data_IF_699999176753
#
_entry.id   IF_699999176753
#
_cell.length_a   1.000
_cell.length_b   1.000
_cell.length_c   1.000
_cell.angle_alpha   90.00
_cell.angle_beta   90.00
_cell.angle_gamma   90.00
#
_symmetry.space_group_name_H-M   'P 1'
#
loop_
_entity.id
_entity.type
_entity.pdbx_description
1 polymer ?
#
# COMPACT_ATOMS: atom_id res chain seq x y z
N UNK A 1 3.41 -4.84 16.71
CA UNK A 1 4.09 -4.04 17.66
C UNK A 1 5.39 -3.17 16.53
N UNK A 2 5.85 -3.62 15.74
CA UNK A 2 6.62 -3.06 14.96
C UNK A 2 6.21 -1.63 14.34
N UNK A 3 4.72 -2.04 13.97
CA UNK A 3 4.00 -0.98 13.49
C UNK A 3 3.79 0.36 14.08
N UNK A 4 3.31 -0.33 15.46
CA UNK A 4 3.19 0.63 16.85
C UNK A 4 4.01 1.17 17.17
N UNK A 5 5.17 0.75 17.23
CA UNK A 5 6.85 1.27 17.49
C UNK A 5 6.81 2.38 16.08
N UNK A 6 6.77 2.02 14.98
CA UNK A 6 6.83 2.97 13.66
C UNK A 6 6.07 4.61 14.04
N UNK A 7 5.06 4.42 14.29
CA UNK A 7 3.77 4.79 14.48
C UNK A 7 4.30 6.51 15.51
N UNK A 8 4.62 5.55 16.71
CA UNK A 8 5.31 6.43 17.88
C UNK A 8 6.68 7.23 17.59
N UNK A 9 7.22 6.63 16.43
CA UNK A 9 8.58 7.26 16.14
C UNK A 9 10.00 6.58 17.51
N UNK A 10 9.90 5.32 17.47
CA UNK A 10 10.73 4.38 18.59
C UNK A 10 10.73 3.52 17.02
N UNK A 11 12.03 4.29 16.75
CA UNK A 11 12.67 3.91 15.22
C UNK A 11 13.52 1.99 15.80
N UNK A 12 14.06 2.68 17.01
CA UNK A 12 15.16 1.13 17.34
C UNK A 12 14.05 0.12 17.78
N UNK A 13 12.62 0.19 18.52
CA UNK A 13 12.13 -0.90 18.55
C UNK A 13 11.53 -1.44 17.28
N UNK A 14 10.86 -0.16 16.53
CA UNK A 14 10.55 -0.84 14.95
C UNK A 14 11.41 -1.85 14.57
N UNK A 15 12.57 -1.22 14.58
CA UNK A 15 14.09 -2.23 14.12
C UNK A 15 13.80 -3.57 14.49
N UNK A 16 14.12 -3.31 16.02
CA UNK A 16 14.33 -4.85 16.72
C UNK A 16 13.16 -5.75 16.46
N UNK A 17 11.53 -5.13 16.83
CA UNK A 17 10.41 -5.86 15.93
C UNK A 17 10.49 -6.68 14.84
N UNK A 18 11.24 -6.02 14.00
CA UNK A 18 11.14 -6.08 12.25
C UNK A 18 11.83 -7.62 12.22
N UNK A 19 13.21 -6.97 13.20
CA UNK A 19 13.99 -7.90 13.11
C UNK A 19 13.98 -9.56 13.44
N UNK A 20 12.96 -9.35 14.66
CA UNK A 20 12.42 -10.43 15.40
C UNK A 20 12.13 -11.30 14.48
N UNK A 21 11.07 -10.81 13.33
CA UNK A 21 10.01 -11.71 12.32
C UNK A 21 10.98 -11.65 11.40
N UNK A 22 12.11 -10.72 10.71
CA UNK A 22 13.09 -11.42 8.99
C UNK A 22 13.83 -12.18 9.89
N UNK A 23 14.16 -12.45 10.90
CA UNK A 23 16.05 -13.33 11.16
C UNK A 23 15.38 -14.41 12.01
N UNK A 24 13.76 -14.91 12.13
CA UNK A 24 13.05 -16.38 12.55
C UNK A 24 14.08 -17.51 11.94
N UNK A 25 13.68 -18.35 12.85
CA UNK A 25 14.52 -19.83 12.27
C UNK A 25 13.76 -20.94 12.46
N UNK A 26 12.42 -20.55 13.12
CA UNK A 26 10.93 -21.36 13.00
C UNK A 26 11.01 -21.72 11.69
N UNK A 27 10.67 -23.29 11.94
CA UNK A 27 9.94 -24.13 10.90
C UNK A 27 8.75 -23.04 10.06
N UNK A 28 7.57 -22.71 10.85
CA UNK A 28 6.60 -22.19 10.31
C UNK A 28 6.61 -20.56 10.12
N UNK A 29 7.64 -19.78 10.16
CA UNK A 29 7.76 -18.97 10.00
C UNK A 29 7.25 -18.09 8.91
N UNK A 30 6.59 -16.92 8.99
CA UNK A 30 6.51 -16.54 7.65
C UNK A 30 7.88 -15.96 6.90
N UNK A 31 7.69 -15.74 5.11
CA UNK A 31 8.85 -15.70 4.52
C UNK A 31 8.71 -15.02 3.65
N UNK A 32 9.24 -13.98 3.47
CA UNK A 32 9.02 -13.26 1.47
C UNK A 32 9.29 -13.93 0.59
N UNK A 33 8.09 -13.46 -0.15
CA UNK A 33 8.11 -14.39 -1.43
C UNK A 33 9.16 -13.50 -2.52
N UNK A 34 9.98 -14.28 -2.46
CA UNK A 34 10.93 -13.65 -3.50
C UNK A 34 11.30 -13.84 -4.94
N UNK A 35 10.10 -14.43 -5.35
CA UNK A 35 9.85 -14.92 -6.49
C UNK A 35 9.10 -14.56 -7.07
N UNK A 36 9.58 -13.79 -8.59
CA UNK A 36 8.02 -12.71 -9.05
C UNK A 36 7.23 -13.35 -9.72
N UNK A 37 7.41 -14.77 -10.20
CA UNK A 37 6.71 -15.53 -10.68
C UNK A 37 5.27 -16.23 -10.23
N UNK A 38 5.84 -16.09 -9.06
CA UNK A 38 4.95 -16.38 -7.67
C UNK A 38 4.60 -15.47 -6.75
N UNK A 39 4.65 -14.16 -7.11
CA UNK A 39 4.08 -13.20 -6.35
C UNK A 39 2.60 -13.06 -5.82
N UNK A 40 1.81 -13.22 -7.25
CA UNK A 40 0.40 -13.55 -7.17
C UNK A 40 -0.19 -14.39 -6.27
N UNK A 41 0.61 -15.34 -5.72
CA UNK A 41 0.42 -17.08 -5.17
C UNK A 41 0.15 -15.98 -3.50
N UNK A 42 0.92 -14.67 -3.14
CA UNK A 42 0.53 -14.20 -1.78
C UNK A 42 -1.19 -14.20 -1.41
N UNK A 43 -1.99 -13.73 -3.07
CA UNK A 43 -3.35 -13.49 -2.56
C UNK A 43 -3.95 -14.53 -3.45
N UNK A 44 -3.87 -15.93 -3.92
CA UNK A 44 -4.48 -16.94 -4.51
C UNK A 44 -3.99 -18.14 -4.37
N UNK A 45 -3.90 -19.18 -3.54
CA UNK A 45 -5.54 -19.11 -3.09
C UNK A 45 -5.48 -18.52 -1.62
N UNK A 46 -4.71 -17.84 -1.42
CA UNK A 46 -4.59 -16.83 0.20
C UNK A 46 -4.04 -18.15 1.08
N UNK A 47 -3.94 -17.78 2.63
CA UNK A 47 -2.87 -18.00 3.60
C UNK A 47 -1.34 -18.57 2.64
N UNK A 48 -0.61 -17.52 2.19
CA UNK A 48 0.72 -17.66 1.71
C UNK A 48 0.98 -17.67 2.70
N UNK A 49 2.86 -18.16 2.53
CA UNK A 49 3.76 -18.16 3.85
C UNK A 49 4.12 -16.83 3.76
N UNK A 50 3.97 -15.59 3.08
CA UNK A 50 4.32 -14.30 3.38
C UNK A 50 3.76 -13.60 4.26
N UNK A 51 1.89 -14.15 4.25
CA UNK A 51 1.18 -13.71 5.46
C UNK A 51 1.42 -14.10 6.66
N UNK A 52 1.35 -12.87 7.55
CA UNK A 52 1.44 -13.20 8.76
C UNK A 52 0.12 -12.92 9.34
N UNK A 53 -0.82 -12.13 9.11
CA UNK A 53 -2.38 -12.25 9.21
C UNK A 53 -3.10 -11.82 8.44
N UNK A 54 -4.43 -12.75 7.76
CA UNK A 54 -5.17 -12.29 6.92
C UNK A 54 -6.71 -13.02 7.47
N UNK A 55 -7.46 -12.36 6.70
CA UNK A 55 -9.31 -12.35 7.31
C UNK A 55 -9.57 -13.58 6.17
N UNK A 56 -10.03 -14.70 6.74
CA UNK A 56 -10.26 -16.02 5.26
C UNK A 56 -11.76 -16.31 5.21
N UNK A 57 -11.95 -16.28 4.14
CA UNK A 57 -13.48 -16.60 3.44
C UNK A 57 -13.23 -18.06 2.81
N UNK A 58 -14.31 -19.01 2.83
CA UNK A 58 -13.67 -20.36 2.25
C UNK A 58 -15.73 -20.51 1.91
N UNK A 59 -15.93 -19.75 0.32
CA UNK A 59 -17.41 -20.36 0.02
C UNK A 59 -18.14 -22.08 -0.46
N UNK A 60 -16.85 -22.74 -0.69
CA UNK A 60 -16.99 -24.08 -0.99
C UNK A 60 -17.09 -24.61 0.12
N UNK A 61 -16.62 -24.62 1.59
CA UNK A 61 -16.89 -25.78 2.17
C UNK A 61 -17.89 -25.04 3.50
N UNK A 62 -17.92 -23.67 3.83
CA UNK A 62 -18.68 -22.92 4.79
C UNK A 62 -19.85 -21.71 4.66
N UNK A 63 -19.77 -21.64 2.82
CA UNK A 63 -21.13 -20.47 2.29
C UNK A 63 -20.79 -19.38 2.54
N UNK A 64 -18.93 -19.25 3.12
CA UNK A 64 -18.52 -17.47 3.48
C UNK A 64 -17.83 -17.12 2.48
N UNK A 65 -18.74 -15.53 2.14
CA UNK A 65 -18.54 -14.72 1.19
C UNK A 65 -17.61 -13.55 1.65
N UNK A 66 -17.33 -12.82 1.64
CA UNK A 66 -17.33 -11.26 1.30
C UNK A 66 -17.51 -10.59 -0.18
N UNK A 67 -17.06 -8.90 -0.50
CA UNK A 67 -17.67 -8.31 -1.15
C UNK A 67 -16.49 -7.72 -1.91
N UNK A 68 -15.16 -7.92 -1.54
CA UNK A 68 -13.78 -7.12 -1.95
C UNK A 68 -13.93 -7.74 -3.59
N UNK A 69 -13.87 -8.25 -4.59
CA UNK A 69 -13.60 -8.58 -5.96
C UNK A 69 -14.73 -7.23 -5.95
N UNK A 70 -15.60 -7.36 -5.82
CA UNK A 70 -16.87 -6.61 -6.15
C UNK A 70 -16.36 -5.03 -6.13
N UNK A 71 -16.34 -4.63 -5.46
CA UNK A 71 -15.48 -2.99 -4.93
C UNK A 71 -14.22 -2.69 -6.51
N UNK A 72 -13.65 -3.92 -6.57
CA UNK A 72 -12.91 -3.99 -7.73
C UNK A 72 -13.50 -4.19 -9.07
N UNK A 73 -14.22 -4.37 -9.12
CA UNK A 73 -14.94 -4.88 -10.67
C UNK A 73 -14.24 -4.13 -11.92
N UNK A 74 -14.36 -6.12 -13.10
CA UNK A 74 -13.84 -5.17 -14.12
C UNK A 74 -14.40 -4.59 -15.17
N UNK A 75 -15.39 -3.19 -14.66
CA UNK A 75 -16.00 -3.13 -15.31
C UNK A 75 -16.56 -1.46 -15.04
N UNK A 76 -17.15 -0.93 -15.28
CA UNK A 76 -17.42 0.64 -15.52
C UNK A 76 -18.02 1.28 -13.48
N UNK A 77 -18.73 -0.15 -13.43
CA UNK A 77 -19.26 -0.44 -12.32
C UNK A 77 -18.65 -0.23 -11.02
N UNK A 78 -17.40 -0.23 -10.77
CA UNK A 78 -16.31 -0.52 -10.13
C UNK A 78 -16.58 0.79 -8.85
N UNK A 79 -16.85 0.25 -7.35
CA UNK A 79 -16.99 1.24 -6.28
C UNK A 79 -15.65 1.78 -6.01
N UNK A 80 -14.43 1.02 -5.81
CA UNK A 80 -13.41 1.89 -5.57
C UNK A 80 -12.22 1.78 -6.74
N UNK A 81 -11.84 2.97 -7.60
CA UNK A 81 -11.06 2.72 -8.75
C UNK A 81 -9.65 3.18 -8.07
N UNK A 82 -8.50 3.05 -8.80
CA UNK A 82 -7.42 3.87 -8.58
C UNK A 82 -7.55 5.70 -9.09
N UNK A 83 -6.52 6.12 -8.29
CA UNK A 83 -6.31 7.58 -8.71
C UNK A 83 -5.25 7.61 -10.15
N UNK A 84 -5.54 8.59 -10.81
CA UNK A 84 -4.61 8.53 -12.42
C UNK A 84 -3.00 9.03 -11.82
N UNK A 85 -2.80 9.24 -10.66
CA UNK A 85 -1.57 9.03 -10.55
C UNK A 85 -0.97 8.10 -10.06
N UNK A 86 -1.81 7.37 -9.47
CA UNK A 86 -1.36 6.00 -8.98
C UNK A 86 -1.20 5.01 -10.27
N UNK A 87 -2.11 5.09 -11.00
CA UNK A 87 -2.17 4.56 -12.47
C UNK A 87 -1.12 4.90 -13.18
N UNK A 88 -0.98 6.09 -13.08
CA UNK A 88 0.40 6.53 -13.93
C UNK A 88 1.88 5.80 -14.09
N UNK A 89 2.06 5.91 -12.42
CA UNK A 89 2.78 5.17 -11.33
C UNK A 89 2.66 3.32 -11.76
N UNK A 90 1.65 2.64 -11.94
CA UNK A 90 2.12 1.51 -12.28
C UNK A 90 1.87 1.47 -13.87
N UNK A 91 1.77 2.07 -14.76
CA UNK A 91 2.30 1.96 -16.11
C UNK A 91 3.49 2.22 -16.22
N UNK A 92 3.89 3.14 -15.36
CA UNK A 92 5.46 3.62 -15.63
C UNK A 92 6.15 2.44 -15.21
N UNK A 93 5.97 1.70 -14.02
CA UNK A 93 6.97 0.48 -13.43
C UNK A 93 6.68 -0.90 -14.77
N UNK A 94 5.68 -0.42 -14.83
CA UNK A 94 5.63 -1.27 -16.05
C UNK A 94 6.09 -1.20 -17.45
N UNK A 95 6.22 0.09 -17.94
CA UNK A 95 6.93 0.54 -18.85
C UNK A 95 8.41 0.11 -18.58
N UNK A 96 8.70 0.02 -17.89
CA UNK A 96 10.58 0.01 -17.05
C UNK A 96 10.76 -1.49 -17.03
N UNK A 97 9.79 -2.14 -16.25
CA UNK A 97 10.21 -3.79 -16.42
C UNK A 97 10.16 -4.26 -17.67
N UNK A 98 9.47 -3.71 -18.97
CA UNK A 98 9.55 -4.45 -20.48
C UNK A 98 10.54 -3.75 -20.94
N UNK A 99 11.10 -2.27 -20.37
CA UNK A 99 11.92 -1.72 -21.60
C UNK A 99 13.51 -2.25 -20.39
N UNK A 100 13.54 -3.07 -19.72
CA UNK A 100 14.29 -3.23 -19.32
C UNK A 100 14.88 -5.19 -19.30
N UNK A 101 13.60 -6.01 -19.64
CA UNK A 101 14.35 -7.04 -20.12
C UNK A 101 12.55 -7.35 -21.12
N UNK A 102 12.64 -7.35 -22.21
CA UNK A 102 11.07 -7.40 -22.84
C UNK A 102 11.45 -8.59 -23.40
N UNK A 103 12.03 -9.85 -23.04
CA UNK A 103 11.50 -10.63 -22.90
C UNK A 103 10.75 -11.56 -21.50
N UNK A 104 10.88 -10.74 -20.21
CA UNK A 104 9.68 -10.71 -19.19
C UNK A 104 8.16 -10.16 -19.41
N UNK A 105 7.70 -11.36 -19.05
CA UNK A 105 6.43 -10.81 -19.59
C UNK A 105 5.79 -9.48 -17.82
N UNK A 106 5.34 -8.32 -18.44
CA UNK A 106 4.71 -7.28 -18.02
C UNK A 106 3.91 -7.60 -16.42
N UNK A 107 3.47 -8.78 -16.47
CA UNK A 107 2.47 -9.83 -15.80
C UNK A 107 3.79 -10.69 -14.47
N UNK A 108 4.89 -10.46 -14.45
CA UNK A 108 5.98 -11.31 -13.58
C UNK A 108 6.13 -10.20 -12.25
N UNK A 109 5.22 -10.21 -11.33
CA UNK A 109 5.58 -9.61 -10.32
C UNK A 109 4.11 -8.48 -10.02
N UNK A 110 4.41 -7.28 -8.86
CA UNK A 110 3.17 -6.59 -8.35
C UNK A 110 2.59 -5.70 -10.01
N UNK A 111 2.33 -5.38 -10.95
CA UNK A 111 2.76 -4.81 -11.81
C UNK A 111 1.16 -5.14 -12.54
N UNK A 112 1.25 -5.00 -13.90
CA UNK A 112 -0.13 -5.19 -15.11
C UNK A 112 -0.02 -6.56 -14.50
N UNK A 113 -1.67 -7.05 -14.25
CA UNK A 113 -2.25 -8.70 -14.23
C UNK A 113 -1.46 -9.05 -12.93
N UNK A 114 -1.23 -8.49 -12.29
CA UNK A 114 -0.69 -8.56 -10.95
C UNK A 114 -1.38 -7.69 -9.72
N UNK A 115 -1.16 -6.53 -9.73
CA UNK A 115 -1.86 -5.22 -8.81
C UNK A 115 -2.98 -4.97 -9.93
N UNK A 116 -2.61 -4.53 -10.99
CA UNK A 116 -4.08 -3.88 -12.13
C UNK A 116 -4.18 -4.79 -13.30
N UNK A 117 -5.26 -4.23 -13.99
CA UNK A 117 -5.47 -4.63 -14.77
C UNK A 117 -6.30 -3.63 -15.79
N UNK A 118 -5.70 -3.51 -17.29
CA UNK A 118 -6.27 -2.54 -18.44
C UNK A 118 -7.97 -3.21 -18.50
N UNK A 119 -8.60 -2.62 -19.16
CA UNK A 119 -9.92 -3.14 -19.80
C UNK A 119 -9.92 -3.32 -21.09
N UNK A 120 -8.68 -2.80 -21.65
CA UNK A 120 -7.79 -3.17 -23.26
C UNK A 120 -7.74 -4.52 -23.36
N UNK A 121 -8.49 -5.23 -24.15
CA UNK A 121 -7.72 -6.60 -24.26
C UNK A 121 -6.84 -7.24 -25.30
N UNK A 122 -6.49 -5.95 -25.72
CA UNK A 122 -5.05 -5.71 -26.59
C UNK A 122 -3.73 -5.37 -26.21
N UNK A 123 -2.82 -6.15 -26.14
CA UNK A 123 -1.86 -6.05 -25.49
C UNK A 123 -0.68 -4.82 -26.26
N UNK A 124 -0.14 -4.19 -25.70
CA UNK A 124 0.09 -2.55 -26.15
C UNK A 124 -0.29 -1.35 -26.40
N UNK A 125 -1.95 -1.80 -26.47
CA UNK A 125 -2.84 -0.67 -26.59
C UNK A 125 -3.09 -0.36 -24.57
N UNK A 126 -1.91 0.46 -24.10
CA UNK A 126 -2.42 0.84 -23.08
C UNK A 126 -2.79 2.43 -23.21
N UNK A 127 -2.93 3.12 -24.10
CA UNK A 127 -3.28 4.67 -24.45
C UNK A 127 -4.67 4.84 -24.48
N UNK A 128 -6.06 4.17 -23.85
CA UNK A 128 -6.93 4.03 -24.56
C UNK A 128 -8.19 3.62 -23.61
N UNK A 129 -7.86 2.87 -22.23
CA UNK A 129 -9.02 2.81 -21.18
C UNK A 129 -8.54 3.68 -19.89
N UNK A 130 -10.05 4.22 -19.70
CA UNK A 130 -10.27 5.47 -18.27
C UNK A 130 -10.36 3.87 -17.21
N UNK A 131 -9.95 3.12 -17.37
CA UNK A 131 -10.37 1.57 -16.16
C UNK A 131 -9.57 0.55 -16.14
N UNK A 132 -9.18 0.58 -14.67
CA UNK A 132 -8.48 0.13 -13.96
C UNK A 132 -9.05 -0.92 -12.90
N UNK A 133 -8.45 -1.88 -12.59
CA UNK A 133 -9.12 -3.04 -11.91
C UNK A 133 -7.73 -3.40 -10.89
N UNK A 134 -8.14 -3.74 -9.87
CA UNK A 134 -7.42 -4.54 -9.01
C UNK A 134 -7.77 -5.90 -8.94
N UNK A 135 -7.06 -6.32 -9.32
CA UNK A 135 -6.47 -8.02 -9.82
C UNK A 135 -6.62 -8.89 -8.24
N UNK A 136 -5.26 -8.23 -7.35
CA UNK A 136 -5.40 -9.29 -6.03
C UNK A 136 -6.51 -9.75 -5.22
N UNK A 137 -7.90 -8.97 -5.70
CA UNK A 137 -9.06 -9.89 -5.26
C UNK A 137 -10.23 -10.27 -6.57
N UNK A 138 -9.54 -10.61 -7.90
CA UNK A 138 -10.39 -10.83 -8.75
C UNK A 138 -10.18 -12.06 -9.29
N UNK A 139 -8.51 -12.10 -9.83
CA UNK A 139 -7.60 -12.79 -10.30
C UNK A 139 -7.51 -14.56 -9.70
N UNK A 140 -7.16 -15.17 -9.98
CA UNK A 140 -6.81 -16.34 -9.80
C UNK A 140 -5.25 -16.88 -10.58
N UNK A 141 -4.92 -15.72 -11.44
CA UNK A 141 -3.85 -16.13 -11.96
C UNK A 141 -3.41 -14.83 -12.64
N UNK A 142 -1.94 -14.67 -13.04
CA UNK A 142 -1.69 -13.55 -14.12
C UNK A 142 -1.49 -13.58 -15.36
N UNK A 143 -1.89 -15.18 -15.85
CA UNK A 143 -1.44 -15.59 -17.21
C UNK A 143 -2.89 -15.42 -18.02
N UNK A 144 -3.86 -15.13 -17.78
CA UNK A 144 -4.73 -15.08 -18.63
C UNK A 144 -6.05 -13.83 -18.08
N UNK A 145 -6.67 -12.65 -17.72
CA UNK A 145 -7.34 -12.20 -17.26
C UNK A 145 -8.95 -12.91 -16.90
N UNK A 146 -9.15 -13.68 -18.23
CA UNK A 146 -10.49 -14.62 -17.67
C UNK A 146 -10.58 -15.60 -16.57
N UNK A 147 -8.86 -16.03 -16.15
CA UNK A 147 -8.94 -16.71 -14.42
C UNK A 147 -9.03 -16.00 -13.40
N UNK A 148 -10.65 -15.62 -13.53
CA UNK A 148 -11.43 -15.00 -11.92
C UNK A 148 -11.83 -16.03 -11.52
N UNK A 149 -11.95 -15.53 -9.87
CA UNK A 149 -12.54 -16.07 -8.97
C UNK A 149 -13.78 -16.36 -9.36
N UNK A 150 -14.09 -17.97 -9.29
CA UNK A 150 -16.06 -18.25 -9.33
C UNK A 150 -16.78 -17.64 -7.93
N UNK A 151 -15.80 -17.16 -6.96
CA UNK A 151 -16.74 -17.21 -5.62
C UNK A 151 -16.30 -16.27 -5.36
N UNK A 152 -17.05 -15.06 -4.62
CA UNK A 152 -16.41 -14.12 -3.56
C UNK A 152 -15.71 -14.23 -2.28
N UNK A 153 -14.82 -15.20 -1.95
CA UNK A 153 -13.93 -15.74 -1.00
C UNK A 153 -12.61 -15.42 -1.01
N UNK A 154 -12.15 -13.98 -1.75
CA UNK A 154 -10.97 -13.69 -1.11
C UNK A 154 -10.24 -13.30 -0.22
N UNK A 155 -9.57 -14.16 0.68
CA UNK A 155 -8.64 -13.53 1.90
C UNK A 155 -8.54 -12.29 1.92
N UNK A 156 -8.65 -11.29 2.91
CA UNK A 156 -7.38 -10.05 2.84
C UNK A 156 -6.30 -9.98 4.01
N UNK A 157 -5.38 -9.74 3.76
CA UNK A 157 -4.16 -9.51 4.52
C UNK A 157 -4.42 -8.42 5.18
N UNK A 158 -4.19 -8.60 6.39
CA UNK A 158 -3.71 -7.73 7.47
C UNK A 158 -2.33 -7.23 7.66
N UNK A 159 -1.40 -7.23 7.60
CA UNK A 159 0.14 -7.90 7.68
C UNK A 159 0.49 -9.42 7.37
N UNK A 160 1.54 -8.55 6.12
CA UNK A 160 2.85 -9.11 5.42
C UNK A 160 3.83 -9.33 5.72
N UNK A 161 5.18 -10.31 5.33
CA UNK A 161 6.26 -9.97 5.45
C UNK A 161 6.88 -8.59 4.47
N UNK A 162 6.63 -8.35 3.35
CA UNK A 162 6.65 -7.23 2.96
C UNK A 162 6.39 -5.67 3.31
N UNK A 163 5.36 -5.48 4.20
CA UNK A 163 5.25 -4.49 5.07
C UNK A 163 6.03 -4.59 6.48
N UNK A 164 6.39 -5.67 7.06
CA UNK A 164 7.72 -5.75 7.96
C UNK A 164 9.09 -5.12 7.78
N UNK A 165 9.54 -5.48 5.94
CA UNK A 165 10.36 -4.97 5.63
C UNK A 165 10.22 -3.35 5.47
N UNK A 166 9.52 -2.79 4.94
CA UNK A 166 9.18 -1.82 4.40
C UNK A 166 8.76 -0.72 5.91
N UNK A 167 8.28 -1.09 6.79
CA UNK A 167 8.04 -0.41 8.43
C UNK A 167 9.76 -0.34 8.97
N UNK A 168 10.73 -1.52 8.52
CA UNK A 168 12.32 -1.31 8.83
C UNK A 168 12.95 -0.66 7.89
N UNK A 169 12.82 -0.74 6.47
CA UNK A 169 13.59 0.49 5.65
C UNK A 169 13.26 1.79 6.10
N UNK A 170 11.63 2.16 6.37
CA UNK A 170 11.57 3.48 6.73
C UNK A 170 11.90 4.16 8.57
N UNK A 171 11.78 2.88 9.22
CA UNK A 171 13.02 3.50 10.68
C UNK A 171 14.47 3.35 10.66
N UNK A 172 15.28 2.84 9.48
CA UNK A 172 16.17 2.97 8.92
C UNK A 172 16.26 4.26 8.28
N UNK A 173 15.41 4.84 7.17
CA UNK A 173 15.86 6.47 7.32
C UNK A 173 15.43 7.18 7.88
N UNK A 174 14.85 6.97 9.24
CA UNK A 174 14.37 8.20 10.13
C UNK A 174 15.72 8.03 11.30
N UNK A 175 16.41 6.22 11.28
CA UNK A 175 17.64 6.63 12.12
C UNK A 175 18.85 7.55 11.75
N UNK A 176 18.47 8.15 10.93
CA UNK A 176 19.54 9.03 9.81
C UNK A 176 20.48 8.28 8.83
N UNK A 177 21.22 8.91 8.18
CA UNK A 177 22.09 8.74 6.87
C UNK A 177 22.93 7.43 6.68
N UNK A 178 23.69 7.07 8.36
CA UNK A 178 24.21 6.02 8.26
C UNK A 178 23.79 4.83 8.25
N UNK A 179 22.49 4.49 7.99
CA UNK A 179 21.65 3.69 7.94
C UNK A 179 20.45 3.32 6.31
N UNK A 180 20.67 4.22 5.42
CA UNK A 180 19.98 4.80 4.49
C UNK A 180 20.66 3.49 3.34
N UNK A 181 22.17 3.13 3.13
CA UNK A 181 22.10 2.20 2.08
C UNK A 181 20.89 0.73 2.84
N UNK A 182 21.25 0.60 4.30
CA UNK A 182 20.58 -0.77 4.49
C UNK A 182 19.10 -0.45 4.56
N UNK A 183 18.65 0.96 4.10
CA UNK A 183 17.32 1.16 3.69
C UNK A 183 16.88 0.83 2.47
N UNK A 184 17.88 1.46 1.65
CA UNK A 184 18.17 1.04 -0.06
C UNK A 184 18.23 -0.48 -0.27
N UNK A 185 18.32 -1.28 0.15
CA UNK A 185 18.47 -2.72 -0.15
C UNK A 185 17.52 -3.61 0.28
N UNK A 186 16.85 -3.16 1.56
CA UNK A 186 15.57 -3.51 1.73
C UNK A 186 14.54 -2.62 0.11
N UNK A 187 14.52 -2.11 0.17
CA UNK A 187 13.17 -1.35 -1.41
C UNK A 187 14.22 -2.14 -2.43
N UNK A 188 14.90 -2.18 -2.45
CA UNK A 188 15.88 -3.23 -3.84
C UNK A 188 15.78 -4.48 -3.65
N UNK A 189 15.09 -5.22 -2.59
CA UNK A 189 14.73 -6.65 -2.46
C UNK A 189 13.23 -6.73 -2.96
N UNK A 190 12.39 -5.64 -2.84
CA UNK A 190 10.79 -5.58 -2.95
C UNK A 190 10.92 -5.34 -5.30
N UNK A 191 11.81 -4.36 -5.01
CA UNK A 191 11.72 -3.74 -6.74
C UNK A 191 12.37 -5.05 -7.34
N UNK A 192 13.16 -6.10 -6.56
CA UNK A 192 13.85 -7.02 -7.50
C UNK A 192 12.68 -8.11 -7.92
N UNK A 193 11.82 -8.44 -6.98
CA UNK A 193 10.76 -9.03 -6.53
C UNK A 193 9.83 -9.03 -7.70
N UNK A 194 9.45 -7.37 -8.07
CA UNK A 194 8.94 -6.62 -8.56
C UNK A 194 9.41 -6.54 -10.02
N UNK A 195 10.63 -7.54 -10.33
CA UNK A 195 11.15 -7.40 -12.04
C UNK A 195 11.66 -6.15 -12.19
N UNK A 196 11.91 -5.12 -11.18
CA UNK A 196 12.13 -3.72 -11.15
C UNK A 196 13.82 -4.22 -10.92
N UNK A 197 14.20 -2.58 -12.64
CA UNK A 197 15.76 -2.59 -11.50
C UNK A 197 15.84 -1.96 -10.33
N UNK A 198 17.03 -2.36 -9.87
CA UNK A 198 17.81 -1.37 -8.52
C UNK A 198 17.71 -0.49 -8.30
N UNK A 199 17.03 0.57 -7.57
CA UNK A 199 17.69 1.78 -7.10
C UNK A 199 19.13 2.28 -7.42
N UNK A 200 19.79 2.80 -7.95
CA UNK A 200 20.76 3.44 -7.51
C UNK A 200 20.76 4.66 -6.56
N UNK A 201 21.02 5.33 -6.02
CA UNK A 201 20.91 6.44 -5.12
C UNK A 201 22.43 6.46 -4.37
N UNK A 202 23.12 7.64 -4.75
CA UNK A 202 23.98 8.14 -3.54
C UNK A 202 23.87 8.51 -2.36
N UNK A 203 23.68 7.47 -1.30
CA UNK A 203 23.07 8.01 0.09
C UNK A 203 23.89 9.23 0.52
N UNK A 204 24.99 9.16 0.55
CA UNK A 204 25.90 10.12 0.59
C UNK A 204 25.31 11.95 0.09
N UNK A 205 24.62 11.90 -0.78
CA UNK A 205 24.42 13.39 -1.42
C UNK A 205 22.66 13.16 -1.07
N UNK A 206 21.95 12.63 -0.87
CA UNK A 206 20.26 12.20 -0.84
C UNK A 206 20.02 13.15 0.55
N UNK A 207 18.96 13.48 0.27
CA UNK A 207 18.20 14.25 1.32
C UNK A 207 17.27 12.82 2.39
N UNK A 208 17.06 13.33 3.61
CA UNK A 208 15.97 12.24 4.54
C UNK A 208 14.50 12.08 3.74
N UNK A 209 14.03 13.31 3.02
CA UNK A 209 13.26 13.43 2.50
C UNK A 209 13.05 12.48 1.03
N UNK A 210 14.12 12.47 0.01
CA UNK A 210 14.06 11.72 -1.09
C UNK A 210 14.29 10.35 -0.35
N UNK A 211 15.11 9.73 0.61
CA UNK A 211 14.65 8.49 1.25
C UNK A 211 13.60 7.90 1.69
N UNK A 212 12.78 9.02 2.34
CA UNK A 212 11.45 8.68 2.24
C UNK A 212 10.36 8.46 1.22
N UNK A 213 10.63 9.52 0.60
CA UNK A 213 9.71 9.20 -0.75
C UNK A 213 10.37 7.95 -1.78
N UNK A 214 11.25 7.69 -1.64
CA UNK A 214 11.52 5.84 -2.03
C UNK A 214 10.64 5.55 -1.26
N UNK A 215 10.84 5.16 -0.04
CA UNK A 215 10.12 3.96 0.69
C UNK A 215 8.71 4.60 0.50
N UNK A 216 7.70 5.77 0.38
CA UNK A 216 6.47 5.91 0.45
C UNK A 216 6.34 5.19 -1.43
N UNK A 217 6.71 5.75 -1.96
CA UNK A 217 6.46 5.14 -3.31
C UNK A 217 6.36 3.62 -3.68
N UNK A 218 7.51 2.80 -2.53
CA UNK A 218 7.69 1.48 -2.56
C UNK A 218 6.55 0.69 -1.93
N UNK A 219 5.71 1.60 -1.04
CA UNK A 219 4.47 1.13 -0.12
C UNK A 219 3.40 1.50 -0.93
N UNK A 220 3.43 2.34 -1.71
CA UNK A 220 2.14 2.53 -2.94
C UNK A 220 1.79 1.55 -3.85
N UNK A 221 2.86 1.31 -4.24
CA UNK A 221 3.34 -0.23 -5.18
C UNK A 221 3.05 -0.99 -5.32
N UNK A 222 3.46 -1.51 -3.61
CA UNK A 222 3.29 -2.83 -2.96
C UNK A 222 2.02 -3.16 -2.53
N UNK A 223 1.07 -2.04 -1.47
CA UNK A 223 0.06 -2.19 -0.78
C UNK A 223 -1.20 -1.86 -1.48
N UNK A 224 -1.21 -1.90 -2.73
CA UNK A 224 -2.60 -1.00 -3.39
C UNK A 224 -3.39 -2.31 -3.07
N UNK A 225 -4.86 -1.20 -2.63
CA UNK A 225 -5.86 -2.21 -1.84
C UNK A 225 -6.33 -2.59 -0.87
N UNK A 226 -4.83 -2.49 -0.23
CA UNK A 226 -4.84 -3.41 0.98
C UNK A 226 -4.91 -2.37 2.58
N UNK A 227 -5.56 -1.02 1.92
CA UNK A 227 -5.87 -0.25 3.04
C UNK A 227 -4.88 0.22 3.60
N UNK A 228 -3.85 0.29 3.06
CA UNK A 228 -2.29 1.06 3.76
C UNK A 228 -2.15 2.55 3.16
N UNK A 229 -2.42 2.96 1.94
CA UNK A 229 -2.23 4.03 1.31
C UNK A 229 -2.65 5.49 2.25
N UNK A 230 -4.16 5.65 2.73
CA UNK A 230 -4.43 6.67 3.31
C UNK A 230 -3.49 7.03 5.24
N UNK A 231 -3.07 5.71 5.69
CA UNK A 231 -2.83 5.58 6.85
C UNK A 231 -0.91 6.25 6.83
N UNK A 232 -0.06 5.52 5.44
CA UNK A 232 0.75 5.50 4.95
C UNK A 232 1.44 7.36 5.35
N UNK A 233 0.31 8.10 4.03
CA UNK A 233 0.38 9.07 3.67
C UNK A 233 0.43 9.95 5.12
N UNK A 234 -0.50 9.78 5.60
CA UNK A 234 -1.31 10.35 7.35
C UNK A 234 0.27 9.95 8.33
N UNK A 235 0.91 8.93 8.57
CA UNK A 235 2.02 8.88 9.37
C UNK A 235 3.02 9.88 8.95
N UNK A 236 3.17 9.86 7.43
CA UNK A 236 4.27 10.86 6.49
C UNK A 236 4.65 12.06 7.04
N UNK A 237 3.17 12.39 7.14
CA UNK A 237 2.29 14.22 7.35
C UNK A 237 2.84 14.37 8.62
N UNK A 238 2.78 13.48 9.56
CA UNK A 238 2.84 13.59 11.21
C UNK A 238 4.27 13.23 11.36
N UNK A 239 5.46 12.68 11.26
CA UNK A 239 6.25 12.59 11.10
C UNK A 239 7.56 14.06 11.44
N UNK A 240 8.23 13.87 12.80
CA UNK A 240 9.24 14.86 13.27
C UNK A 240 7.67 16.21 13.86
N UNK A 241 7.51 15.76 14.41
CA UNK A 241 6.18 16.79 14.84
C UNK A 241 5.42 17.90 13.03
N UNK A 242 4.93 16.95 12.25
CA UNK A 242 4.25 17.07 11.08
C UNK A 242 5.34 18.22 10.20
N UNK A 243 7.01 17.86 10.45
CA UNK A 243 8.10 18.43 9.42
C UNK A 243 7.58 18.28 7.74
N UNK A 244 6.89 17.25 7.65
CA UNK A 244 6.17 16.99 6.13
C UNK A 244 5.09 16.75 5.34
N UNK A 245 4.37 18.64 6.25
CA UNK A 245 2.89 17.91 6.39
C UNK A 245 2.37 19.01 4.96
N UNK A 246 3.95 19.96 4.49
CA UNK A 246 3.04 20.63 2.73
C UNK A 246 3.26 19.24 1.80
N UNK A 247 4.20 18.21 2.08
CA UNK A 247 4.34 17.10 1.44
C UNK A 247 3.23 16.21 1.16
N UNK A 248 3.15 15.97 2.48
CA UNK A 248 1.76 15.32 2.94
C UNK A 248 0.22 15.82 1.61
N UNK A 249 0.12 16.90 2.34
CA UNK A 249 -0.74 18.16 1.27
C UNK A 249 -0.78 17.52 -0.24
N UNK A 250 0.73 17.90 -0.09
CA UNK A 250 0.94 17.81 -2.09
C UNK A 250 0.26 16.59 -2.54
N UNK A 251 0.97 15.48 -1.66
CA UNK A 251 0.37 13.96 -2.55
C UNK A 251 -0.98 13.77 -2.14
N UNK A 252 -1.68 13.99 -1.22
CA UNK A 252 -3.22 14.08 -1.33
C UNK A 252 -3.59 14.74 -2.42
N UNK A 253 -3.37 16.07 -2.51
CA UNK A 253 -4.16 16.92 -3.03
C UNK A 253 -4.20 16.48 -4.89
N UNK A 254 -2.57 15.93 -5.14
CA UNK A 254 -2.48 15.62 -6.58
C UNK A 254 -3.21 14.30 -6.40
N UNK A 255 -3.52 13.53 -5.81
CA UNK A 255 -4.18 11.97 -6.15
C UNK A 255 -5.66 12.10 -6.34
N UNK A 256 -5.93 13.26 -5.08
CA UNK A 256 -7.99 13.49 -5.66
C UNK A 256 -7.85 14.33 -6.26
N UNK A 257 -9.15 13.48 -7.14
CA UNK A 257 -10.08 14.07 -8.38
C UNK A 257 -11.30 14.34 -8.24
N UNK A 258 -11.98 14.45 -6.63
CA UNK A 258 -13.37 14.00 -6.62
C UNK A 258 -13.76 15.50 -6.05
N UNK A 259 -12.76 15.99 -5.62
CA UNK A 259 -13.13 17.22 -4.91
C UNK A 259 -12.14 19.01 -5.24
N UNK A 260 -12.63 19.84 -5.22
CA UNK A 260 -11.71 21.13 -5.62
C UNK A 260 -10.42 20.89 -4.78
N UNK A 261 -9.46 20.88 -5.46
CA UNK A 261 -7.77 21.04 -4.98
C UNK A 261 -7.74 22.16 -3.43
N UNK A 262 -8.40 23.34 -3.80
CA UNK A 262 -7.95 24.53 -2.80
C UNK A 262 -8.71 24.20 -1.56
N UNK A 263 -10.04 23.46 -1.70
CA UNK A 263 -10.86 23.02 -0.46
C UNK A 263 -9.87 22.18 0.23
N UNK A 264 -9.30 21.07 -0.16
CA UNK A 264 -8.44 19.84 -0.16
C UNK A 264 -7.97 20.58 1.00
N UNK A 265 -6.58 20.77 0.23
CA UNK A 265 -5.86 21.81 0.94
C UNK A 265 -6.20 22.56 1.75
N UNK A 266 -6.97 23.78 2.28
CA UNK A 266 -7.76 24.57 3.28
C UNK A 266 -8.09 23.98 4.18
N UNK A 267 -8.88 22.39 4.34
CA UNK A 267 -9.00 21.24 5.41
C UNK A 267 -8.08 20.82 5.90
N UNK A 268 -6.57 20.38 4.47
CA UNK A 268 -5.60 19.03 5.57
C UNK A 268 -4.65 20.78 6.55
N UNK A 269 -4.81 21.91 6.06
CA UNK A 269 -4.12 22.77 6.99
C UNK A 269 -3.98 22.77 8.28
N UNK A 270 -5.61 22.23 8.68
CA UNK A 270 -5.60 21.93 10.07
C UNK A 270 -5.53 20.28 10.21
N UNK A 271 -4.46 20.62 11.61
CA UNK A 271 -4.00 18.82 11.74
C UNK A 271 -5.02 17.98 12.29
N UNK A 272 -6.04 18.51 13.23
CA UNK A 272 -7.01 17.91 13.57
C UNK A 272 -8.06 17.61 12.57
N UNK A 273 -8.50 18.07 11.55
CA UNK A 273 -9.26 17.71 10.37
C UNK A 273 -8.59 15.82 9.80
N UNK A 274 -7.77 15.74 10.09
CA UNK A 274 -7.09 14.67 9.62
C UNK A 274 -7.26 13.44 10.41
N UNK A 275 -8.36 13.53 11.25
CA UNK A 275 -9.34 12.23 11.78
C UNK A 275 -10.81 12.09 11.93
N UNK A 276 -11.56 10.93 11.73
CA UNK A 276 -12.65 10.89 11.39
C UNK A 276 -13.05 11.52 12.92
N UNK A 277 -14.91 12.02 12.58
CA UNK A 277 -15.41 12.46 13.90
C UNK A 277 -15.80 10.98 14.64
N UNK A 278 -15.87 11.58 15.99
CA UNK A 278 -16.80 10.51 16.50
C UNK A 278 -17.97 10.55 16.33
N UNK A 279 -18.86 9.42 16.24
CA UNK A 279 -20.06 9.21 15.60
C UNK A 279 -20.69 10.17 16.70
N UNK A 280 -21.88 10.75 16.29
CA UNK A 280 -22.76 11.70 17.32
C UNK A 280 -23.22 10.75 17.64
N UNK A 281 -24.01 9.52 17.66
CA UNK A 281 -24.96 8.74 18.45
C UNK A 281 -24.10 8.53 19.41
N UNK A 282 -22.60 8.20 19.65
CA UNK A 282 -21.77 7.38 20.68
C UNK A 282 -21.92 8.74 21.93
N UNK A 283 -21.55 10.27 21.50
CA UNK A 283 -21.47 11.74 22.19
C UNK A 283 -23.08 11.55 22.83
N UNK A 284 -23.83 11.03 22.18
CA UNK A 284 -25.06 11.01 22.55
C UNK A 284 -25.55 10.27 23.92
N UNK A 285 -25.32 9.02 23.60
CA UNK A 285 -25.61 8.08 24.78
C UNK A 285 -24.21 8.41 25.94
N UNK A 286 -23.30 8.80 25.52
CA UNK A 286 -21.87 9.11 26.75
C UNK A 286 -21.51 10.39 26.14
N UNK A 287 -22.40 11.19 27.28
CA UNK A 287 -21.83 12.83 27.56
C UNK A 287 -20.43 13.33 27.29
N UNK A 288 -19.61 12.35 28.44
CA UNK A 288 -18.11 12.36 28.95
C UNK A 288 -17.60 12.04 27.34
N UNK A 289 -17.84 11.17 26.71
CA UNK A 289 -17.16 11.20 24.96
C UNK A 289 -17.56 12.61 24.47
N UNK A 290 -15.69 13.70 24.22
CA UNK A 290 -15.52 15.09 23.83
C UNK A 290 -15.52 14.77 22.08
N UNK A 291 -15.77 15.69 21.44
CA UNK A 291 -15.29 15.33 20.19
C UNK A 291 -14.34 15.55 19.24
N UNK A 292 -13.71 15.31 18.62
CA UNK A 292 -12.21 15.18 18.04
C UNK A 292 -12.43 16.87 17.59
N UNK A 293 -10.83 17.68 17.91
CA UNK A 293 -11.45 18.98 18.14
C UNK A 293 -11.69 20.13 17.02
N UNK A 294 -11.36 18.92 15.56
CA UNK A 294 -11.93 19.56 14.24
C UNK A 294 -13.76 19.84 14.17
N UNK A 295 -13.84 18.80 14.87
CA UNK A 295 -15.86 18.75 14.84
C UNK A 295 -16.08 19.23 15.96
N UNK A 296 -15.16 19.51 16.94
CA UNK A 296 -16.04 20.07 18.04
C UNK A 296 -17.00 21.74 18.10
N UNK A 297 -17.97 21.89 18.92
CA UNK A 297 -18.71 22.59 18.61
C UNK A 297 -18.17 24.33 19.66
N UNK A 298 -18.52 25.52 19.55
CA UNK A 298 -17.70 26.00 20.13
C UNK A 298 -18.43 25.61 21.88
N UNK A 299 -19.65 25.23 21.93
CA UNK A 299 -19.90 24.25 23.43
C UNK A 299 -19.22 23.29 23.83
N UNK A 300 -18.21 22.88 23.36
CA UNK A 300 -17.60 21.33 23.39
C UNK A 300 -16.19 21.80 23.69
N UNK A 301 -15.61 22.66 22.97
CA UNK A 301 -14.48 23.26 23.52
C UNK A 301 -13.62 23.71 24.54
#
# INVERSE_FOLDING_TARGET
MADVSLWSEDYDACIAYSDSILTATAAFRPVFMQDPLRWFEIFYPGNSNESIMELNWDNQTYGQNNNFGSYFALDAGARLKYTETAMQAFEDETALVMATDPTLDARWGRTYMGSYVHASTTFGDYDKTAYFFVWKYKGTDVADRENVRNAEDANFILYRVAEVMLMKAEALVMKGQPHWDAALTIINQLRNRASLPALVVETTEADELDMLMYVLHERQMEFVAEGKRWYDLLRFGRLQQYKYKEQFINLVVEANQTTNPQWVRSVLRNEHAWFMPIPYSDIEVNPLLKQNPYYATETEK
#
